data_IF_471122341859
#
_entry.id   IF_471122341859
#
_cell.length_a   1.000
_cell.length_b   1.000
_cell.length_c   1.000
_cell.angle_alpha   90.00
_cell.angle_beta   90.00
_cell.angle_gamma   90.00
#
_symmetry.space_group_name_H-M   'P 1'
#
loop_
_entity.id
_entity.type
_entity.pdbx_description
1 polymer ?
#
# COMPACT_ATOMS: atom_id res chain seq x y z
N UNK A 1 83.50 107.00 -7.29
CA UNK A 1 82.16 107.89 -7.06
C UNK A 1 81.74 107.47 -9.16
N UNK A 2 80.51 107.18 -9.26
CA UNK A 2 80.07 106.79 -10.09
C UNK A 2 78.33 106.33 -10.28
N UNK A 3 77.44 106.66 -10.25
CA UNK A 3 76.36 106.14 -10.28
C UNK A 3 75.94 105.44 -11.75
N UNK A 4 75.21 104.26 -11.83
CA UNK A 4 74.81 103.44 -13.29
C UNK A 4 73.47 103.32 -12.82
N UNK A 5 72.40 104.25 -13.90
CA UNK A 5 71.27 104.39 -13.79
C UNK A 5 71.16 103.01 -14.54
N UNK A 6 69.67 102.49 -13.57
CA UNK A 6 68.98 101.47 -14.33
C UNK A 6 68.09 101.60 -15.01
N UNK A 7 68.20 101.18 -16.50
CA UNK A 7 67.22 101.55 -17.69
C UNK A 7 65.89 100.91 -17.26
N UNK A 8 64.93 101.35 -16.83
CA UNK A 8 63.58 100.07 -17.08
C UNK A 8 63.11 99.92 -18.54
N UNK A 9 63.35 98.81 -19.00
CA UNK A 9 62.59 98.62 -20.75
C UNK A 9 61.27 97.76 -20.15
N UNK A 10 60.57 99.11 -20.43
CA UNK A 10 59.14 99.15 -20.28
C UNK A 10 58.33 98.17 -20.92
N UNK A 11 57.51 97.62 -20.66
CA UNK A 11 56.47 96.57 -21.14
C UNK A 11 55.69 96.69 -22.74
N UNK A 12 56.09 97.78 -23.00
CA UNK A 12 55.63 97.59 -24.14
C UNK A 12 56.56 97.55 -25.27
N UNK A 13 57.57 97.18 -25.18
CA UNK A 13 59.03 96.70 -26.27
C UNK A 13 59.19 95.85 -26.18
N UNK A 14 58.23 94.48 -25.77
CA UNK A 14 57.98 92.70 -25.52
C UNK A 14 56.92 92.69 -26.74
N UNK A 15 55.98 93.72 -26.91
CA UNK A 15 54.84 93.21 -27.48
C UNK A 15 54.70 93.74 -29.02
N UNK A 16 56.34 94.24 -29.21
CA UNK A 16 56.67 94.99 -30.65
C UNK A 16 57.29 94.01 -31.93
N UNK A 17 58.10 93.12 -30.85
CA UNK A 17 59.08 92.17 -31.24
C UNK A 17 58.08 90.23 -31.73
N UNK A 18 57.47 90.03 -31.18
CA UNK A 18 56.71 88.73 -31.41
C UNK A 18 55.38 88.84 -32.07
N UNK A 19 55.02 90.01 -32.39
CA UNK A 19 53.54 89.95 -33.13
C UNK A 19 52.87 88.27 -34.08
N UNK A 20 53.71 87.50 -34.14
CA UNK A 20 53.79 86.69 -34.65
C UNK A 20 54.33 84.66 -34.36
N UNK A 21 54.97 85.36 -32.59
CA UNK A 21 54.83 84.08 -32.03
C UNK A 21 53.75 83.25 -31.41
N UNK A 22 52.80 84.19 -31.40
CA UNK A 22 51.47 83.53 -30.41
C UNK A 22 50.89 82.47 -32.00
N UNK A 23 51.35 82.95 -33.18
CA UNK A 23 50.80 81.84 -34.57
C UNK A 23 51.86 81.12 -34.45
N UNK A 24 52.73 80.66 -34.53
CA UNK A 24 53.45 80.05 -34.57
C UNK A 24 53.91 78.61 -33.61
N UNK A 25 53.12 79.30 -32.08
CA UNK A 25 53.30 78.18 -30.90
C UNK A 25 51.67 77.73 -31.36
N UNK A 26 50.60 78.79 -31.59
CA UNK A 26 49.22 78.00 -31.32
C UNK A 26 49.12 76.99 -32.53
N UNK A 27 49.40 77.28 -34.01
CA UNK A 27 49.19 76.41 -34.89
C UNK A 27 49.75 75.22 -35.13
N UNK A 28 50.88 74.37 -34.26
CA UNK A 28 51.47 72.93 -33.57
C UNK A 28 50.55 72.82 -32.73
N UNK A 29 50.25 73.73 -31.75
CA UNK A 29 49.52 73.11 -31.04
C UNK A 29 48.27 72.69 -31.17
N UNK A 30 47.49 73.57 -32.08
CA UNK A 30 45.94 73.07 -32.62
C UNK A 30 46.42 71.90 -33.60
N UNK A 31 47.45 71.33 -34.22
CA UNK A 31 47.45 70.45 -35.18
C UNK A 31 47.50 69.07 -34.29
N UNK A 32 48.17 69.23 -33.22
CA UNK A 32 48.52 68.01 -32.22
C UNK A 32 47.17 67.76 -31.61
N UNK A 33 46.30 68.67 -31.25
CA UNK A 33 44.97 68.71 -30.65
C UNK A 33 44.27 67.96 -31.84
N UNK A 34 44.14 68.33 -32.88
CA UNK A 34 43.42 67.71 -33.83
C UNK A 34 43.53 66.30 -34.19
N UNK A 35 44.77 66.03 -34.47
CA UNK A 35 46.01 64.47 -34.14
C UNK A 35 45.44 63.68 -33.21
N UNK A 36 45.74 64.71 -31.97
CA UNK A 36 45.43 63.62 -30.67
C UNK A 36 43.85 63.22 -31.27
N UNK A 37 42.43 63.91 -31.58
CA UNK A 37 41.57 63.57 -31.54
C UNK A 37 41.08 63.01 -32.51
N UNK A 38 41.74 62.84 -33.57
CA UNK A 38 41.78 61.47 -34.88
C UNK A 38 42.43 60.39 -34.49
N UNK A 39 43.08 60.46 -33.57
CA UNK A 39 44.21 59.43 -33.23
C UNK A 39 42.55 58.59 -31.66
N UNK A 40 42.26 59.25 -31.04
CA UNK A 40 41.39 58.88 -30.43
C UNK A 40 40.02 58.40 -30.95
N UNK A 41 39.33 58.96 -32.73
CA UNK A 41 38.33 58.29 -32.87
C UNK A 41 38.55 57.17 -34.35
N UNK A 42 40.03 56.80 -34.48
CA UNK A 42 40.35 55.78 -34.88
C UNK A 42 40.70 55.03 -34.46
N UNK A 43 41.39 54.97 -32.86
CA UNK A 43 41.77 53.90 -32.16
C UNK A 43 40.16 52.99 -31.33
N UNK A 44 40.06 51.91 -32.46
CA UNK A 44 39.07 51.09 -32.08
C UNK A 44 39.15 50.31 -30.29
N UNK A 45 38.84 50.37 -29.59
CA UNK A 45 38.80 50.05 -28.32
C UNK A 45 38.07 48.67 -28.30
N UNK A 46 38.61 47.64 -28.00
CA UNK A 46 38.12 46.39 -27.87
C UNK A 46 37.80 46.00 -26.86
N UNK A 47 36.19 45.79 -26.44
CA UNK A 47 36.25 46.33 -25.08
C UNK A 47 35.89 44.49 -25.06
N UNK A 48 36.93 43.62 -24.29
CA UNK A 48 37.01 42.50 -24.14
C UNK A 48 36.38 42.31 -22.93
N UNK A 49 34.94 41.61 -23.04
CA UNK A 49 33.96 41.03 -21.54
C UNK A 49 34.37 39.82 -21.42
N UNK A 50 35.17 39.63 -20.28
CA UNK A 50 35.68 38.24 -19.56
C UNK A 50 33.84 38.06 -19.15
N UNK A 51 33.37 37.03 -19.93
CA UNK A 51 32.23 36.64 -19.30
C UNK A 51 32.68 34.90 -18.26
N UNK A 52 32.69 34.66 -17.68
CA UNK A 52 32.71 33.79 -16.86
C UNK A 52 31.74 32.67 -16.65
N UNK A 53 31.53 32.01 -18.10
CA UNK A 53 30.21 31.03 -18.03
C UNK A 53 30.49 29.90 -18.04
N UNK A 54 29.95 28.73 -17.43
CA UNK A 54 30.06 27.19 -17.36
C UNK A 54 28.84 26.99 -18.65
N UNK A 55 29.58 26.21 -19.32
CA UNK A 55 29.68 25.28 -20.43
C UNK A 55 28.46 24.32 -19.49
N UNK A 56 27.19 25.05 -19.55
CA UNK A 56 25.55 24.18 -19.38
C UNK A 56 25.45 23.44 -20.90
N UNK A 57 24.82 21.63 -21.29
CA UNK A 57 24.41 21.38 -22.07
C UNK A 57 23.08 22.29 -22.53
N UNK A 58 22.51 22.50 -23.38
CA UNK A 58 21.06 22.52 -23.57
C UNK A 58 20.25 21.58 -23.32
N UNK A 59 20.56 20.00 -23.43
CA UNK A 59 19.71 19.31 -22.43
C UNK A 59 19.65 19.09 -21.27
N UNK A 60 18.58 19.03 -20.18
CA UNK A 60 19.40 18.54 -18.95
C UNK A 60 19.37 16.81 -19.07
N UNK A 61 20.55 16.48 -18.61
CA UNK A 61 20.87 14.79 -18.52
C UNK A 61 19.35 14.35 -17.18
N UNK A 62 19.41 13.65 -18.36
CA UNK A 62 17.87 12.75 -17.69
C UNK A 62 18.64 11.33 -16.38
N UNK A 63 18.73 11.66 -14.97
CA UNK A 63 19.09 10.98 -14.24
C UNK A 63 18.12 9.28 -14.43
N UNK A 64 18.97 8.34 -13.99
CA UNK A 64 18.45 7.25 -13.95
C UNK A 64 17.98 6.63 -12.89
N UNK A 65 17.18 6.04 -12.59
CA UNK A 65 17.14 5.33 -11.21
C UNK A 65 16.56 3.60 -10.85
N UNK A 66 16.94 3.09 -9.73
CA UNK A 66 16.69 2.12 -9.73
C UNK A 66 15.57 2.05 -8.75
N UNK A 67 14.31 1.61 -8.62
CA UNK A 67 12.98 1.41 -7.66
C UNK A 67 13.23 -0.03 -6.76
N UNK A 68 13.76 0.91 -5.67
CA UNK A 68 14.19 -0.23 -3.95
C UNK A 68 15.27 -0.65 -4.14
N UNK A 69 15.80 -1.10 -3.01
CA UNK A 69 17.13 -1.98 -3.18
C UNK A 69 17.32 -2.85 -3.58
N UNK A 70 18.55 -2.62 -4.83
CA UNK A 70 18.75 -3.91 -5.86
C UNK A 70 20.04 -4.26 -5.86
N UNK A 71 20.37 -5.30 -6.64
CA UNK A 71 21.47 -6.20 -6.80
C UNK A 71 22.08 -5.91 -8.23
N UNK A 72 22.80 -4.71 -8.85
CA UNK A 72 23.44 -5.04 -10.34
C UNK A 72 23.85 -6.21 -10.86
N UNK A 73 23.50 -6.96 -11.36
CA UNK A 73 23.85 -8.26 -12.22
C UNK A 73 24.74 -7.34 -13.60
N UNK A 74 24.29 -6.97 -14.02
CA UNK A 74 25.49 -6.81 -15.38
C UNK A 74 25.49 -5.40 -15.55
N UNK A 75 26.32 -4.40 -16.05
CA UNK A 75 26.52 -3.83 -16.92
C UNK A 75 27.36 -3.59 -18.51
N UNK A 76 26.01 -3.07 -19.35
CA UNK A 76 26.23 -3.43 -20.75
C UNK A 76 27.08 -2.21 -21.35
N UNK A 77 27.20 -0.86 -20.21
CA UNK A 77 28.10 0.31 -20.96
C UNK A 77 28.98 0.77 -20.07
N UNK A 78 29.67 1.50 -20.68
CA UNK A 78 31.03 1.73 -20.11
C UNK A 78 30.50 3.85 -19.71
N UNK A 79 31.88 4.33 -18.57
CA UNK A 79 31.49 5.53 -18.31
C UNK A 79 32.21 6.76 -19.87
N UNK A 80 31.01 7.64 -19.95
CA UNK A 80 31.54 8.09 -21.11
C UNK A 80 31.01 7.66 -22.52
N UNK A 81 30.72 6.40 -22.47
CA UNK A 81 29.94 5.93 -23.39
C UNK A 81 28.29 6.50 -24.44
N UNK A 82 28.85 6.38 -25.30
CA UNK A 82 27.26 7.03 -26.71
C UNK A 82 26.58 5.97 -26.29
N UNK A 83 25.60 6.32 -26.17
CA UNK A 83 24.18 4.92 -26.29
C UNK A 83 23.18 6.01 -27.17
N UNK A 84 22.05 5.15 -27.71
CA UNK A 84 21.45 5.20 -28.29
C UNK A 84 20.12 5.05 -27.18
N UNK A 85 19.13 5.77 -28.08
CA UNK A 85 17.56 5.36 -27.25
C UNK A 85 17.14 4.24 -27.49
N UNK A 86 16.35 3.24 -26.28
CA UNK A 86 16.07 2.11 -26.04
C UNK A 86 17.42 1.22 -26.06
N UNK A 87 18.61 1.96 -26.21
CA UNK A 87 19.95 0.67 -25.86
C UNK A 87 19.94 0.08 -24.00
N UNK A 88 20.11 -1.11 -24.42
CA UNK A 88 20.11 -1.47 -22.66
C UNK A 88 21.28 -0.85 -21.73
N UNK A 89 21.42 -0.63 -20.69
CA UNK A 89 22.38 0.03 -20.00
C UNK A 89 22.88 -0.63 -19.10
N UNK A 90 22.29 -1.66 -18.42
CA UNK A 90 22.48 -2.51 -17.00
C UNK A 90 21.47 -3.42 -17.27
N UNK A 91 21.51 -4.74 -15.98
CA UNK A 91 20.56 -4.83 -15.85
C UNK A 91 20.89 -5.49 -14.38
N UNK A 92 19.76 -4.89 -13.35
CA UNK A 92 20.18 -5.31 -11.77
C UNK A 92 18.34 -5.90 -11.53
N UNK A 93 18.61 -6.71 -10.47
CA UNK A 93 17.70 -7.31 -9.87
C UNK A 93 17.24 -6.56 -8.19
N UNK A 94 15.84 -6.47 -7.88
CA UNK A 94 15.54 -6.06 -7.09
C UNK A 94 15.73 -7.47 -5.97
N UNK A 95 16.68 -6.53 -4.49
CA UNK A 95 16.65 -7.70 -4.23
C UNK A 95 14.98 -8.03 -3.12
N UNK A 96 15.06 -9.82 -3.67
CA UNK A 96 13.46 -10.37 -2.98
C UNK A 96 13.43 -10.25 -1.58
N UNK A 97 12.75 -9.41 -0.67
CA UNK A 97 12.56 -9.76 0.48
C UNK A 97 11.92 -11.45 0.25
N UNK A 98 12.70 -12.18 0.89
CA UNK A 98 12.59 -13.22 0.16
C UNK A 98 11.62 -14.08 1.77
N UNK A 99 11.98 -13.56 2.19
CA UNK A 99 11.06 -13.90 4.48
C UNK A 99 9.54 -13.42 4.07
N UNK A 100 9.57 -12.07 3.29
CA UNK A 100 8.23 -11.92 2.78
C UNK A 100 7.53 -12.23 2.13
N UNK A 101 8.52 -13.07 0.94
CA UNK A 101 7.86 -14.05 -0.10
C UNK A 101 7.05 -15.14 0.87
N UNK A 102 7.41 -15.85 1.55
CA UNK A 102 7.90 -17.41 2.28
C UNK A 102 6.49 -16.78 3.25
N UNK A 103 6.69 -15.98 3.95
CA UNK A 103 5.34 -14.81 5.06
C UNK A 103 3.92 -15.44 4.22
N UNK A 104 3.60 -14.40 2.91
CA UNK A 104 2.85 -14.38 2.01
C UNK A 104 2.54 -15.89 1.68
N UNK A 105 3.29 -16.80 1.37
CA UNK A 105 3.14 -17.85 0.81
C UNK A 105 2.78 -19.12 1.97
N UNK A 106 2.72 -18.51 3.21
CA UNK A 106 2.52 -19.20 4.30
C UNK A 106 1.20 -18.79 4.50
N UNK A 107 0.96 -17.88 4.67
CA UNK A 107 -0.71 -17.48 4.62
C UNK A 107 -1.71 -17.26 3.25
N UNK A 108 -1.26 -17.36 1.87
CA UNK A 108 -2.17 -17.92 0.74
C UNK A 108 -2.70 -19.76 1.41
N UNK A 109 -1.06 -20.35 1.70
CA UNK A 109 -1.62 -22.13 1.65
C UNK A 109 -2.44 -22.43 3.08
N UNK A 110 -2.53 -21.27 4.22
CA UNK A 110 -3.20 -21.68 5.11
C UNK A 110 -4.60 -21.13 4.80
N UNK A 111 -4.98 -19.91 4.32
CA UNK A 111 -6.38 -19.35 3.52
C UNK A 111 -6.78 -20.50 2.73
N UNK A 112 -6.21 -21.07 1.73
CA UNK A 112 -6.46 -22.10 0.63
C UNK A 112 -7.01 -23.65 1.38
N UNK A 113 -6.36 -23.92 2.63
CA UNK A 113 -6.81 -24.90 4.20
C UNK A 113 -8.29 -24.33 4.53
N UNK A 114 -8.27 -23.21 5.11
CA UNK A 114 -9.75 -22.69 5.48
C UNK A 114 -10.94 -22.56 4.07
N UNK A 115 -10.16 -22.43 2.87
CA UNK A 115 -11.90 -22.34 1.46
C UNK A 115 -11.66 -23.71 1.93
N UNK A 116 -11.14 -24.73 1.79
CA UNK A 116 -11.50 -25.95 1.37
C UNK A 116 -12.08 -26.90 3.14
N UNK A 117 -12.05 -26.38 4.14
CA UNK A 117 -12.91 -26.85 5.49
C UNK A 117 -14.58 -26.06 5.46
N UNK A 118 -14.24 -24.85 4.75
CA UNK A 118 -15.35 -24.13 4.26
C UNK A 118 -16.55 -24.83 3.25
N UNK A 119 -15.58 -25.40 2.26
CA UNK A 119 -16.45 -25.98 1.19
C UNK A 119 -16.69 -27.35 2.34
N UNK A 120 -15.80 -28.16 3.04
CA UNK A 120 -16.74 -29.62 4.06
C UNK A 120 -17.50 -29.19 4.61
N UNK A 121 -17.98 -27.48 5.33
CA UNK A 121 -18.87 -27.23 6.15
C UNK A 121 -20.12 -26.85 4.97
N UNK A 122 -19.95 -26.61 4.07
CA UNK A 122 -21.23 -26.76 2.62
C UNK A 122 -21.58 -27.78 2.97
N UNK A 123 -20.78 -29.05 2.03
CA UNK A 123 -21.17 -30.07 1.73
C UNK A 123 -21.76 -30.52 3.55
N UNK A 124 -21.49 -30.26 4.94
CA UNK A 124 -22.30 -30.94 5.41
C UNK A 124 -23.51 -30.46 6.03
N UNK A 125 -23.52 -29.35 5.60
CA UNK A 125 -25.29 -28.66 5.59
C UNK A 125 -26.16 -29.20 4.48
N UNK A 126 -25.77 -29.74 3.47
CA UNK A 126 -26.37 -30.18 2.20
C UNK A 126 -26.66 -31.63 2.78
N UNK A 127 -25.83 -32.16 2.82
CA UNK A 127 -25.51 -33.98 3.32
C UNK A 127 -26.27 -33.94 4.69
N UNK A 128 -26.80 -32.98 5.52
CA UNK A 128 -26.80 -33.53 7.06
C UNK A 128 -26.24 -33.96 7.91
N UNK A 129 -24.98 -33.98 7.60
CA UNK A 129 -23.73 -34.77 8.33
C UNK A 129 -22.50 -34.03 8.88
N UNK A 130 -22.38 -34.43 9.56
CA UNK A 130 -20.70 -33.79 9.93
C UNK A 130 -19.97 -34.81 8.93
N UNK A 131 -19.36 -34.33 8.06
CA UNK A 131 -18.04 -34.51 7.82
C UNK A 131 -16.49 -34.18 8.08
N UNK A 132 -16.42 -33.12 9.05
CA UNK A 132 -15.54 -33.57 9.70
C UNK A 132 -14.74 -34.79 10.49
N UNK A 133 -13.57 -35.27 10.82
CA UNK A 133 -13.09 -35.99 11.30
C UNK A 133 -12.36 -35.49 12.41
N UNK A 134 -11.56 -34.59 12.34
CA UNK A 134 -11.44 -34.04 13.45
C UNK A 134 -11.43 -32.16 13.61
N UNK A 135 -10.95 -31.91 14.99
CA UNK A 135 -11.11 -30.67 15.35
C UNK A 135 -10.36 -29.76 14.04
N UNK A 136 -11.32 -28.76 13.79
CA UNK A 136 -10.26 -27.76 12.48
C UNK A 136 -10.56 -26.28 13.57
N UNK A 137 -8.99 -25.72 12.99
CA UNK A 137 -8.45 -24.42 14.06
C UNK A 137 -8.94 -23.60 13.41
N UNK A 138 -10.21 -23.42 12.79
CA UNK A 138 -10.96 -22.11 12.22
C UNK A 138 -12.41 -22.12 12.92
N UNK A 139 -13.07 -23.50 13.69
CA UNK A 139 -14.57 -23.28 14.15
C UNK A 139 -15.37 -23.86 13.28
N UNK A 140 -15.04 -24.48 12.01
CA UNK A 140 -16.26 -24.92 11.29
C UNK A 140 -16.68 -26.35 11.94
N UNK A 141 -15.78 -27.15 12.15
CA UNK A 141 -16.44 -28.56 12.83
C UNK A 141 -17.67 -28.30 14.06
N UNK A 142 -17.38 -27.20 14.69
CA UNK A 142 -18.33 -26.93 16.09
C UNK A 142 -19.16 -26.16 15.22
N UNK A 143 -18.97 -25.42 13.92
CA UNK A 143 -20.47 -24.62 13.62
C UNK A 143 -21.37 -25.60 13.22
N UNK A 144 -20.91 -27.03 12.28
CA UNK A 144 -21.64 -27.99 11.61
C UNK A 144 -22.45 -28.52 13.03
N UNK A 145 -21.62 -28.53 14.20
CA UNK A 145 -22.43 -29.49 15.31
C UNK A 145 -23.26 -28.78 15.53
N UNK A 146 -23.32 -27.63 15.78
CA UNK A 146 -24.31 -26.63 16.45
C UNK A 146 -25.61 -26.49 15.37
N UNK A 147 -25.20 -26.58 13.94
CA UNK A 147 -26.29 -26.17 13.10
C UNK A 147 -26.94 -28.00 12.73
N UNK A 148 -26.18 -28.81 12.65
CA UNK A 148 -27.27 -30.35 13.11
C UNK A 148 -28.09 -30.17 14.19
N UNK A 149 -27.03 -30.13 15.40
CA UNK A 149 -27.86 -30.15 16.70
C UNK A 149 -29.58 -29.16 16.43
N UNK A 150 -29.52 -28.04 16.20
CA UNK A 150 -30.66 -27.12 16.09
C UNK A 150 -31.85 -27.65 15.05
N UNK A 151 -30.88 -28.21 13.83
CA UNK A 151 -31.56 -28.75 13.48
C UNK A 151 -32.28 -29.80 13.55
N UNK A 152 -31.69 -30.54 14.26
CA UNK A 152 -32.37 -32.07 15.04
C UNK A 152 -33.38 -31.29 15.81
N UNK A 153 -33.39 -30.50 16.71
CA UNK A 153 -34.43 -29.90 17.63
C UNK A 153 -35.78 -29.44 17.24
N UNK A 154 -35.43 -29.15 16.17
CA UNK A 154 -36.75 -28.15 15.07
C UNK A 154 -37.34 -30.01 14.30
N UNK A 155 -36.46 -30.63 13.96
CA UNK A 155 -37.19 -31.44 13.32
C UNK A 155 -38.01 -32.81 14.36
N UNK A 156 -37.61 -32.62 15.46
CA UNK A 156 -38.14 -33.52 16.45
C UNK A 156 -39.18 -32.69 17.42
N UNK A 157 -39.22 -31.59 16.78
CA UNK A 157 -40.25 -30.60 17.48
C UNK A 157 -41.50 -30.87 15.98
N UNK A 158 -40.75 -31.00 15.03
CA UNK A 158 -41.76 -30.69 13.69
C UNK A 158 -43.00 -32.35 13.85
N UNK A 159 -41.94 -33.47 13.76
CA UNK A 159 -42.12 -35.37 14.12
C UNK A 159 -43.28 -35.43 15.12
N UNK A 160 -43.33 -34.85 16.22
CA UNK A 160 -44.45 -34.66 17.23
C UNK A 160 -45.61 -34.17 17.29
N UNK A 161 -46.25 -34.95 16.99
CA UNK A 161 -47.48 -35.17 16.91
C UNK A 161 -48.65 -34.35 15.48
N UNK A 162 -48.27 -35.29 14.43
CA UNK A 162 -48.38 -34.51 12.86
C UNK A 162 -50.59 -34.58 12.87
N UNK A 163 -51.13 -35.52 13.69
CA UNK A 163 -52.32 -35.71 13.92
C UNK A 163 -53.30 -34.74 15.29
N UNK A 164 -52.80 -33.41 15.65
CA UNK A 164 -53.37 -33.25 16.69
C UNK A 164 -54.98 -32.07 15.67
N UNK A 165 -56.00 -31.94 15.60
CA UNK A 165 -56.79 -31.28 15.50
C UNK A 165 -57.53 -30.31 16.67
N UNK A 166 -57.20 -30.62 17.38
CA UNK A 166 -57.41 -30.14 19.00
C UNK A 166 -56.70 -28.84 19.62
N UNK A 167 -57.30 -27.42 19.81
CA UNK A 167 -56.88 -26.40 19.93
C UNK A 167 -55.24 -26.05 20.95
N UNK A 168 -55.61 -27.22 22.04
CA UNK A 168 -54.83 -27.38 22.90
C UNK A 168 -53.27 -28.13 22.84
N UNK A 169 -53.74 -28.76 21.21
CA UNK A 169 -52.09 -29.85 21.12
C UNK A 169 -51.44 -28.50 20.33
N UNK A 170 -52.49 -27.72 19.25
CA UNK A 170 -51.82 -26.68 18.93
C UNK A 170 -50.93 -25.27 19.67
N UNK A 171 -51.68 -25.14 20.57
CA UNK A 171 -50.80 -24.39 21.93
C UNK A 171 -50.19 -25.07 22.56
N UNK A 172 -49.89 -26.04 22.91
CA UNK A 172 -48.62 -26.69 23.16
C UNK A 172 -47.56 -27.07 22.23
N UNK A 173 -47.39 -27.18 20.86
CA UNK A 173 -46.58 -26.96 19.79
C UNK A 173 -46.12 -25.58 19.63
N UNK A 174 -46.47 -24.17 20.13
CA UNK A 174 -46.55 -22.97 19.93
C UNK A 174 -45.51 -23.12 20.91
N UNK A 175 -45.76 -23.36 22.18
CA UNK A 175 -45.04 -23.08 23.21
C UNK A 175 -43.63 -24.19 23.22
N UNK A 176 -43.63 -25.00 22.76
CA UNK A 176 -42.82 -26.42 22.52
C UNK A 176 -41.55 -25.38 20.93
N UNK A 177 -42.25 -24.64 20.02
CA UNK A 177 -41.49 -23.92 18.87
C UNK A 177 -41.19 -22.68 19.76
N UNK A 178 -41.66 -22.15 20.85
CA UNK A 178 -41.06 -20.99 21.78
C UNK A 178 -39.67 -20.99 22.39
N UNK A 179 -40.29 -22.30 23.18
CA UNK A 179 -39.09 -22.78 24.37
C UNK A 179 -37.38 -23.01 22.86
N UNK A 180 -38.08 -23.55 21.75
CA UNK A 180 -36.78 -23.95 21.15
C UNK A 180 -36.24 -22.55 20.74
N UNK A 181 -37.16 -21.71 19.83
CA UNK A 181 -36.30 -20.11 19.73
C UNK A 181 -35.67 -19.75 20.94
N UNK A 182 -36.00 -19.72 21.69
CA UNK A 182 -35.46 -19.31 22.98
C UNK A 182 -34.10 -19.61 23.57
N UNK A 183 -34.13 -21.10 23.05
CA UNK A 183 -32.82 -21.96 23.13
C UNK A 183 -32.03 -21.70 22.20
N UNK A 184 -32.52 -21.35 21.15
CA UNK A 184 -31.43 -20.94 19.63
C UNK A 184 -31.10 -19.68 19.77
N UNK A 185 -31.29 -18.62 20.69
CA UNK A 185 -31.04 -17.04 20.69
C UNK A 185 -29.95 -17.13 22.01
N UNK A 186 -30.46 -17.86 22.81
CA UNK A 186 -29.90 -18.15 23.95
C UNK A 186 -28.21 -18.55 23.63
N UNK A 187 -27.76 -19.33 22.75
CA UNK A 187 -26.83 -19.97 22.11
C UNK A 187 -26.12 -19.26 21.35
N UNK A 188 -26.83 -18.37 20.33
CA UNK A 188 -26.37 -17.70 19.30
C UNK A 188 -26.41 -16.47 20.00
N UNK A 189 -26.44 -15.96 21.29
CA UNK A 189 -26.28 -14.74 21.88
C UNK A 189 -24.87 -15.44 22.84
N UNK A 190 -25.23 -16.75 23.02
CA UNK A 190 -23.62 -17.06 23.90
C UNK A 190 -22.22 -16.94 22.67
N UNK A 191 -22.35 -17.29 21.26
CA UNK A 191 -21.75 -17.68 20.36
C UNK A 191 -21.18 -16.29 19.77
N UNK A 192 -21.84 -14.83 19.86
CA UNK A 192 -21.45 -13.51 19.71
C UNK A 192 -21.02 -13.39 20.80
N UNK A 193 -20.68 -13.56 22.15
CA UNK A 193 -19.95 -13.31 23.11
C UNK A 193 -18.59 -14.06 23.10
N UNK A 194 -18.88 -15.32 22.68
CA UNK A 194 -17.56 -16.13 22.45
C UNK A 194 -16.45 -15.22 20.96
N UNK A 195 -17.34 -14.65 20.48
CA UNK A 195 -16.32 -13.90 18.91
C UNK A 195 -15.69 -12.82 19.65
N UNK A 196 -16.92 -12.06 20.56
CA UNK A 196 -15.99 -10.73 21.40
C UNK A 196 -14.66 -10.67 22.12
N UNK A 197 -14.87 -12.34 22.83
CA UNK A 197 -13.60 -12.87 23.36
C UNK A 197 -12.33 -12.57 22.74
N UNK A 198 -12.44 -13.55 21.67
CA UNK A 198 -11.91 -13.63 20.91
C UNK A 198 -10.75 -12.41 20.14
N UNK A 199 -11.94 -11.65 19.45
CA UNK A 199 -11.69 -10.31 19.24
C UNK A 199 -11.05 -9.34 20.06
N UNK A 200 -11.45 -9.50 21.56
CA UNK A 200 -10.56 -9.11 22.18
C UNK A 200 -9.08 -8.71 23.00
N UNK A 201 -9.13 -10.16 22.41
CA UNK A 201 -7.46 -11.16 22.51
C UNK A 201 -6.66 -10.59 21.53
N UNK A 202 -7.55 -11.03 20.66
CA UNK A 202 -6.14 -10.37 19.50
C UNK A 202 -6.15 -8.78 19.42
N UNK A 203 -7.05 -7.90 20.00
CA UNK A 203 -6.52 -6.78 20.26
C UNK A 203 -5.59 -6.46 21.34
N UNK A 204 -5.33 -7.73 22.31
CA UNK A 204 -4.25 -7.60 23.92
C UNK A 204 -5.13 -7.48 24.55
N UNK A 205 -6.50 -7.45 25.00
CA UNK A 205 -7.38 -7.53 25.88
C UNK A 205 -7.87 -8.90 26.69
N UNK A 206 -6.53 -9.58 27.04
CA UNK A 206 -7.01 -10.24 27.64
C UNK A 206 -7.22 -11.91 26.80
N UNK A 207 -7.44 -13.20 27.10
CA UNK A 207 -6.50 -14.28 26.56
C UNK A 207 -8.39 -15.48 26.25
N UNK A 208 -7.79 -15.81 25.15
CA UNK A 208 -9.24 -17.07 24.68
C UNK A 208 -8.92 -17.94 25.76
N UNK A 209 -10.07 -18.61 26.80
CA UNK A 209 -10.33 -19.65 27.43
C UNK A 209 -10.06 -21.50 26.18
N UNK A 210 -9.74 -21.84 26.77
CA UNK A 210 -9.31 -23.59 25.84
C UNK A 210 -10.75 -24.11 25.62
N UNK A 211 -11.91 -23.79 26.38
CA UNK A 211 -13.14 -24.25 25.90
C UNK A 211 -13.97 -23.21 25.04
N UNK A 212 -13.38 -22.31 24.68
CA UNK A 212 -13.97 -21.28 23.59
C UNK A 212 -13.77 -21.95 21.98
N UNK A 213 -14.66 -21.97 21.34
CA UNK A 213 -14.81 -22.43 20.30
C UNK A 213 -13.66 -21.37 19.24
N UNK A 214 -13.19 -20.28 18.90
CA UNK A 214 -12.08 -19.79 18.79
C UNK A 214 -11.07 -19.47 19.12
N UNK A 215 -10.88 -20.48 20.23
CA UNK A 215 -8.94 -20.76 21.00
C UNK A 215 -8.53 -21.47 19.38
N UNK A 216 -8.84 -22.37 18.57
CA UNK A 216 -7.79 -22.38 18.01
C UNK A 216 -7.48 -22.03 16.85
N UNK A 217 -8.51 -20.75 16.56
CA UNK A 217 -8.47 -19.46 15.64
C UNK A 217 -7.12 -18.45 16.60
N UNK A 218 -7.45 -18.55 17.61
CA UNK A 218 -6.63 -17.40 18.43
C UNK A 218 -4.66 -17.84 18.42
N UNK A 219 -4.83 -19.39 18.38
CA UNK A 219 -3.81 -19.89 18.92
C UNK A 219 -3.09 -19.87 17.56
N UNK A 220 -3.60 -19.90 16.55
CA UNK A 220 -3.05 -19.49 14.57
C UNK A 220 -2.76 -18.42 15.03
N UNK A 221 -3.61 -17.63 15.27
CA UNK A 221 -3.01 -15.76 15.17
C UNK A 221 -2.02 -15.64 16.08
N UNK A 222 -1.52 -16.12 17.50
CA UNK A 222 -0.31 -15.96 17.68
C UNK A 222 1.02 -16.58 17.40
N UNK A 223 0.50 -17.61 16.24
CA UNK A 223 1.82 -18.01 16.04
C UNK A 223 2.18 -17.11 14.70
N UNK A 224 1.43 -16.92 13.96
CA UNK A 224 1.89 -16.09 12.72
C UNK A 224 2.24 -14.95 13.16
N UNK A 225 1.61 -13.93 14.20
CA UNK A 225 2.42 -13.10 14.75
C UNK A 225 3.83 -13.49 15.37
N UNK A 226 3.92 -14.33 15.99
CA UNK A 226 5.37 -14.68 16.38
C UNK A 226 6.54 -14.82 15.09
N UNK A 227 5.85 -15.28 14.31
CA UNK A 227 7.08 -15.18 13.35
C UNK A 227 7.35 -13.92 12.05
N UNK A 228 6.52 -13.21 12.39
CA UNK A 228 6.47 -11.63 11.38
C UNK A 228 7.02 -10.83 11.95
N UNK A 229 7.12 -9.87 10.96
CA UNK A 229 7.51 -8.46 11.15
C UNK A 229 6.80 -7.20 11.57
N UNK A 230 7.43 -6.73 11.74
CA UNK A 230 6.10 -5.29 12.75
C UNK A 230 4.75 -4.64 11.65
N UNK A 231 5.63 -4.72 10.01
CA UNK A 231 4.20 -4.73 9.04
C UNK A 231 3.30 -5.83 9.10
N UNK A 232 4.02 -6.94 9.00
CA UNK A 232 2.88 -8.55 9.45
C UNK A 232 2.86 -8.33 9.98
N UNK A 233 2.93 -7.98 11.49
CA UNK A 233 1.97 -7.91 12.85
C UNK A 233 0.36 -7.28 12.72
N UNK A 234 0.80 -5.99 12.04
CA UNK A 234 -0.30 -5.23 11.72
C UNK A 234 -1.13 -5.96 11.03
N UNK A 235 -0.59 -5.98 9.51
CA UNK A 235 -1.18 -6.49 8.78
C UNK A 235 -2.20 -8.04 8.95
N UNK A 236 -1.61 -9.15 9.37
CA UNK A 236 -2.21 -10.24 10.23
C UNK A 236 -3.51 -10.10 11.38
N UNK A 237 -3.54 -8.76 12.32
CA UNK A 237 -4.10 -8.33 13.55
C UNK A 237 -5.47 -7.85 12.75
N UNK A 238 -5.07 -6.83 11.61
CA UNK A 238 -6.12 -6.18 11.06
C UNK A 238 -7.04 -7.25 9.93
N UNK A 239 -6.30 -8.32 9.55
CA UNK A 239 -7.28 -9.42 8.59
C UNK A 239 -8.26 -10.25 9.64
N UNK A 240 -7.24 -10.92 10.69
CA UNK A 240 -7.68 -11.80 11.73
C UNK A 240 -9.13 -10.88 12.40
N UNK A 241 -9.33 -9.55 12.68
CA UNK A 241 -9.84 -8.96 13.24
C UNK A 241 -11.01 -8.59 12.43
N UNK A 242 -11.15 -7.87 11.07
CA UNK A 242 -12.07 -8.14 9.69
C UNK A 242 -12.81 -9.20 9.58
N UNK A 243 -11.96 -10.55 9.76
CA UNK A 243 -12.85 -11.86 9.51
C UNK A 243 -13.91 -12.03 11.06
N UNK A 244 -13.60 -12.10 12.39
CA UNK A 244 -13.65 -11.73 13.49
C UNK A 244 -14.98 -10.95 13.21
N UNK A 245 -15.12 -10.12 13.26
CA UNK A 245 -16.11 -8.62 12.97
C UNK A 245 -16.86 -9.24 11.81
N UNK A 246 -16.82 -9.60 10.47
CA UNK A 246 -17.24 -10.29 9.35
C UNK A 246 -18.51 -11.48 10.28
N UNK A 247 -17.71 -12.58 10.87
CA UNK A 247 -18.60 -13.65 11.52
C UNK A 247 -19.39 -13.05 12.83
N UNK A 248 -19.25 -12.03 13.65
CA UNK A 248 -19.79 -11.20 14.90
C UNK A 248 -21.52 -10.57 13.80
N UNK A 249 -20.93 -10.22 12.65
CA UNK A 249 -21.72 -9.27 12.27
C UNK A 249 -22.82 -10.56 11.33
N UNK A 250 -22.44 -12.01 11.17
CA UNK A 250 -23.54 -12.51 10.33
C UNK A 250 -24.41 -13.06 11.96
N UNK A 251 -23.56 -13.45 13.10
CA UNK A 251 -24.55 -13.90 14.50
C UNK A 251 -25.29 -13.22 14.88
N UNK A 252 -25.12 -11.70 14.98
CA UNK A 252 -26.12 -10.61 15.05
C UNK A 252 -26.98 -10.90 13.97
N UNK A 253 -26.97 -10.71 12.73
CA UNK A 253 -28.13 -11.31 11.85
C UNK A 253 -28.86 -12.02 11.88
N UNK A 254 -28.46 -13.25 12.43
CA UNK A 254 -29.20 -14.44 12.94
C UNK A 254 -30.04 -14.40 14.12
N UNK A 255 -29.56 -13.74 15.16
CA UNK A 255 -29.97 -13.75 16.80
C UNK A 255 -31.29 -12.61 15.67
N UNK A 256 -31.06 -11.37 15.19
CA UNK A 256 -32.61 -10.42 15.02
C UNK A 256 -33.76 -11.27 14.05
N UNK A 257 -32.45 -12.57 13.20
CA UNK A 257 -34.22 -13.21 12.54
C UNK A 257 -34.58 -13.60 13.71
N UNK A 258 -34.25 -14.88 14.28
CA UNK A 258 -34.58 -15.40 15.34
C UNK A 258 -35.71 -14.79 16.26
N UNK A 259 -34.95 -13.46 16.78
CA UNK A 259 -36.12 -12.70 17.58
C UNK A 259 -37.13 -12.57 16.88
N UNK A 260 -37.03 -11.82 15.32
CA UNK A 260 -38.15 -11.55 14.91
C UNK A 260 -39.47 -12.89 14.45
N UNK A 261 -38.27 -14.28 14.55
CA UNK A 261 -39.65 -15.14 14.11
C UNK A 261 -40.42 -15.73 15.70
N UNK A 262 -39.38 -15.19 16.76
CA UNK A 262 -40.12 -15.22 17.89
C UNK A 262 -41.25 -14.86 18.35
N UNK A 263 -41.15 -13.21 17.85
CA UNK A 263 -41.98 -12.08 18.19
C UNK A 263 -43.21 -12.66 17.19
N UNK A 264 -43.11 -13.41 15.51
CA UNK A 264 -44.15 -14.08 15.26
C UNK A 264 -44.79 -14.83 15.32
N UNK A 265 -43.95 -15.94 15.88
CA UNK A 265 -44.92 -17.18 17.04
C UNK A 265 -45.48 -16.60 18.06
N UNK A 266 -45.42 -15.69 18.05
CA UNK A 266 -46.14 -15.33 19.52
C UNK A 266 -47.61 -14.69 19.72
N UNK A 267 -47.85 -13.89 18.21
CA UNK A 267 -48.19 -13.20 17.67
C UNK A 267 -49.73 -13.97 16.58
N UNK A 268 -48.71 -15.10 15.74
CA UNK A 268 -49.78 -15.76 14.97
C UNK A 268 -50.84 -16.69 15.74
N UNK A 269 -51.86 -16.75 15.02
CA UNK A 269 -53.18 -17.55 15.44
C UNK A 269 -52.76 -19.00 14.67
N UNK A 270 -51.84 -19.41 13.78
CA UNK A 270 -51.05 -20.67 12.86
C UNK A 270 -50.80 -21.68 13.71
N UNK A 271 -51.09 -22.65 12.78
CA UNK A 271 -50.32 -23.84 13.87
C UNK A 271 -48.72 -23.73 13.66
N UNK A 272 -48.52 -24.51 15.10
CA UNK A 272 -46.92 -24.37 15.14
C UNK A 272 -46.33 -25.02 14.45
N UNK A 273 -46.71 -26.36 13.61
CA UNK A 273 -46.19 -26.72 12.43
C UNK A 273 -44.97 -25.71 11.41
N UNK A 274 -46.16 -24.93 10.66
CA UNK A 274 -45.90 -23.80 9.73
C UNK A 274 -44.73 -23.11 10.85
N UNK A 275 -44.86 -22.68 11.77
CA UNK A 275 -43.72 -22.05 12.22
C UNK A 275 -42.52 -22.48 12.15
N UNK A 276 -42.26 -24.13 12.79
CA UNK A 276 -40.85 -24.85 12.76
C UNK A 276 -40.53 -25.13 11.47
N UNK A 277 -41.48 -25.32 10.16
CA UNK A 277 -41.09 -25.42 8.66
C UNK A 277 -40.32 -24.01 8.29
N UNK A 278 -40.90 -23.11 8.82
CA UNK A 278 -40.32 -21.98 8.72
C UNK A 278 -39.03 -21.67 9.43
N UNK A 279 -38.86 -21.96 10.66
CA UNK A 279 -37.66 -22.29 11.60
C UNK A 279 -36.29 -23.02 10.43
N UNK A 280 -36.54 -24.23 10.12
CA UNK A 280 -35.83 -25.60 9.44
C UNK A 280 -35.35 -24.19 7.90
N UNK A 281 -36.08 -23.90 7.18
CA UNK A 281 -35.92 -22.68 6.30
C UNK A 281 -35.11 -21.58 6.22
N UNK A 282 -35.33 -20.89 7.54
CA UNK A 282 -34.86 -19.68 7.87
C UNK A 282 -33.02 -20.12 8.67
N UNK A 283 -33.18 -21.47 9.13
CA UNK A 283 -31.83 -21.63 10.04
C UNK A 283 -30.88 -22.32 8.57
N UNK A 284 -31.45 -22.69 7.69
CA UNK A 284 -30.50 -23.14 6.71
C UNK A 284 -30.59 -21.97 5.91
N UNK A 285 -31.23 -21.42 5.43
CA UNK A 285 -30.87 -19.87 4.78
C UNK A 285 -29.80 -19.44 5.00
N UNK A 286 -30.07 -18.90 6.67
CA UNK A 286 -29.02 -18.18 7.13
C UNK A 286 -27.24 -18.78 7.50
N UNK A 287 -27.66 -20.28 7.32
CA UNK A 287 -26.13 -20.71 6.92
C UNK A 287 -25.71 -20.60 6.08
N UNK A 288 -26.44 -20.73 5.07
CA UNK A 288 -25.93 -20.97 3.59
C UNK A 288 -25.16 -19.24 3.42
N UNK A 289 -26.31 -18.43 3.69
CA UNK A 289 -25.42 -16.82 3.27
C UNK A 289 -24.63 -16.77 4.18
N UNK A 290 -24.36 -17.11 5.62
CA UNK A 290 -22.97 -16.97 6.32
C UNK A 290 -21.68 -17.78 5.16
N UNK A 291 -21.97 -19.08 4.96
CA UNK A 291 -21.26 -19.79 4.15
C UNK A 291 -21.02 -19.15 3.08
N UNK A 292 -21.54 -18.39 1.89
CA UNK A 292 -21.29 -17.60 1.17
C UNK A 292 -20.66 -16.92 1.10
N UNK A 293 -21.29 -15.45 2.47
CA UNK A 293 -19.88 -14.91 2.93
C UNK A 293 -18.70 -15.18 2.88
N UNK A 294 -18.28 -15.60 3.55
CA UNK A 294 -17.22 -15.95 4.30
C UNK A 294 -16.25 -16.70 3.04
N UNK A 295 -16.85 -17.57 2.38
CA UNK A 295 -16.35 -17.95 1.14
C UNK A 295 -15.75 -16.85 0.24
N UNK A 296 -16.63 -15.73 0.27
CA UNK A 296 -16.32 -14.29 -0.73
C UNK A 296 -15.62 -13.61 0.07
N UNK A 297 -15.40 -13.61 1.25
CA UNK A 297 -14.13 -13.09 2.10
C UNK A 297 -12.73 -13.43 1.82
N UNK A 298 -12.90 -14.92 2.03
CA UNK A 298 -11.57 -16.02 1.97
C UNK A 298 -11.43 -15.79 0.65
N UNK A 299 -12.04 -15.21 -0.53
CA UNK A 299 -11.82 -15.24 -2.14
C UNK A 299 -11.02 -13.78 -2.28
N UNK A 300 -11.53 -12.72 -1.91
CA UNK A 300 -11.19 -11.60 -1.64
C UNK A 300 -9.68 -11.32 -1.15
N UNK A 301 -9.67 -12.21 -0.12
CA UNK A 301 -8.03 -12.46 0.85
C UNK A 301 -6.83 -12.62 -0.41
N UNK A 302 -7.74 -13.54 -0.46
CA UNK A 302 -6.58 -14.77 -1.52
C UNK A 302 -5.90 -14.09 -2.95
N UNK A 303 -7.25 -13.60 -3.28
CA UNK A 303 -6.55 -12.70 -4.67
C UNK A 303 -5.63 -11.33 -4.39
N UNK A 304 -6.00 -10.51 -3.29
CA UNK A 304 -5.17 -9.90 -2.54
C UNK A 304 -3.88 -10.12 -2.20
N UNK A 305 -3.71 -10.74 -1.78
CA UNK A 305 -2.31 -11.97 -1.28
C UNK A 305 -1.42 -12.48 -2.89
N UNK A 306 -2.10 -13.14 -3.08
CA UNK A 306 -1.63 -13.83 -4.40
C UNK A 306 -1.00 -12.96 -5.40
N UNK A 307 -1.87 -11.31 -5.55
CA UNK A 307 -1.22 -10.47 -6.58
C UNK A 307 -0.07 -10.04 -6.05
N UNK A 308 0.08 -9.67 -4.60
CA UNK A 308 1.05 -9.17 -3.97
C UNK A 308 2.27 -10.21 -3.98
N UNK A 309 2.23 -11.48 -3.73
CA UNK A 309 3.21 -12.08 -4.21
C UNK A 309 3.80 -12.47 -5.35
N UNK A 310 3.31 -12.63 -6.36
CA UNK A 310 2.65 -12.47 -8.04
C UNK A 310 4.14 -11.20 -8.19
N UNK A 311 3.12 -9.89 -7.45
CA UNK A 311 3.99 -8.19 -7.78
C UNK A 311 5.84 -9.09 -7.13
N UNK A 312 5.99 -8.80 -5.79
CA UNK A 312 7.10 -9.45 -5.28
C UNK A 312 7.87 -10.02 -6.03
N UNK A 313 7.68 -11.25 -6.39
CA UNK A 313 8.45 -12.61 -7.23
C UNK A 313 8.77 -11.71 -8.48
N UNK A 314 7.79 -10.69 -9.28
CA UNK A 314 7.88 -9.96 -10.65
C UNK A 314 9.28 -9.03 -10.37
N UNK A 315 9.05 -8.65 -9.35
CA UNK A 315 10.30 -6.98 -8.52
C UNK A 315 11.29 -8.21 -8.98
N UNK A 316 11.33 -8.83 -7.98
CA UNK A 316 12.55 -10.03 -8.00
C UNK A 316 13.70 -10.33 -9.19
N UNK A 317 12.86 -10.53 -10.68
CA UNK A 317 13.16 -11.21 -11.51
C UNK A 317 14.21 -9.75 -12.37
N UNK A 318 15.13 -10.25 -12.71
CA UNK A 318 15.90 -9.43 -13.63
C UNK A 318 15.67 -8.24 -14.61
N UNK A 319 15.62 -7.06 -14.37
CA UNK A 319 15.14 -5.98 -14.62
C UNK A 319 16.29 -5.13 -15.42
N UNK A 320 15.81 -4.52 -17.04
CA UNK A 320 16.98 -4.00 -17.97
C UNK A 320 16.44 -2.51 -17.92
N UNK A 321 17.52 -1.80 -16.99
CA UNK A 321 17.33 -0.18 -17.71
C UNK A 321 18.19 -0.02 -19.45
N UNK A 322 16.79 1.37 -20.12
CA UNK A 322 17.38 1.43 -20.85
C UNK A 322 17.50 2.89 -21.49
N UNK A 323 18.29 3.29 -21.90
CA UNK A 323 18.13 4.76 -22.38
C UNK A 323 17.22 5.13 -22.83
N UNK A 324 16.71 6.03 -22.19
CA UNK A 324 15.71 7.22 -22.75
C UNK A 324 15.81 8.04 -23.67
N UNK A 325 17.06 8.75 -24.14
CA UNK A 325 17.63 9.32 -24.90
C UNK A 325 18.92 8.33 -25.47
N UNK A 326 19.18 9.64 -26.33
CA UNK A 326 20.53 9.43 -27.17
C UNK A 326 21.23 10.43 -26.58
N UNK A 327 22.67 9.93 -26.08
CA UNK A 327 23.29 10.62 -25.40
C UNK A 327 24.98 10.25 -25.13
N UNK A 328 25.33 10.85 -24.03
CA UNK A 328 26.37 10.11 -23.53
C UNK A 328 26.03 9.47 -21.87
N UNK A 329 26.43 8.28 -21.75
CA UNK A 329 26.28 8.29 -20.25
C UNK A 329 27.27 8.14 -19.17
N UNK A 330 26.95 8.69 -17.88
CA UNK A 330 27.84 9.30 -16.67
C UNK A 330 27.28 8.48 -15.91
N UNK A 331 28.56 7.84 -15.13
CA UNK A 331 28.02 7.27 -13.54
C UNK A 331 28.25 8.29 -12.57
N UNK A 332 27.60 8.07 -11.49
CA UNK A 332 28.00 9.38 -10.60
C UNK A 332 28.68 8.82 -9.66
N UNK A 333 29.28 7.44 -9.27
CA UNK A 333 30.25 6.69 -9.09
C UNK A 333 31.30 6.05 -9.64
N UNK A 334 32.19 5.85 -9.51
CA UNK A 334 33.15 5.54 -10.81
C UNK A 334 33.46 3.79 -10.60
N UNK A 335 32.16 3.27 -9.44
CA UNK A 335 32.09 2.07 -9.41
C UNK A 335 31.24 1.35 -9.11
N UNK A 336 30.12 1.14 -9.98
CA UNK A 336 29.06 0.36 -10.91
C UNK A 336 29.72 -0.73 -11.31
N UNK A 337 30.39 -1.33 -10.01
CA UNK A 337 30.75 -2.82 -10.27
C UNK A 337 29.70 -4.22 -10.37
N UNK A 338 29.53 -5.16 -10.83
CA UNK A 338 28.63 -6.37 -10.68
C UNK A 338 28.44 -6.96 -9.46
N UNK A 339 27.30 -7.14 -8.91
CA UNK A 339 26.86 -7.28 -7.65
C UNK A 339 27.00 -5.56 -6.50
N UNK A 340 27.09 -4.68 -7.12
CA UNK A 340 26.56 -3.63 -5.77
C UNK A 340 25.30 -3.36 -5.49
N UNK A 341 25.16 -2.95 -4.28
CA UNK A 341 23.64 -2.91 -3.43
C UNK A 341 23.65 -1.77 -4.15
N UNK A 342 22.62 -1.17 -4.68
CA UNK A 342 22.05 0.07 -4.77
C UNK A 342 20.85 0.64 -3.85
N UNK A 343 20.70 1.66 -3.13
CA UNK A 343 19.95 1.94 -1.97
C UNK A 343 18.53 2.45 -2.76
N UNK A 344 17.29 2.32 -2.29
CA UNK A 344 16.46 3.21 -3.34
C UNK A 344 16.39 4.42 -3.19
N UNK A 345 15.85 4.57 -5.06
CA UNK A 345 16.28 5.61 -5.67
C UNK A 345 17.55 6.36 -5.46
N UNK A 346 18.64 5.53 -5.61
CA UNK A 346 19.66 6.25 -5.55
C UNK A 346 20.26 6.37 -7.06
N UNK A 347 20.39 7.50 -7.94
CA UNK A 347 21.00 8.12 -8.62
C UNK A 347 21.89 7.17 -9.65
N UNK A 348 21.91 6.20 -10.44
CA UNK A 348 23.29 5.59 -11.41
C UNK A 348 23.86 5.95 -12.62
N UNK A 349 23.05 6.92 -12.94
CA UNK A 349 23.62 7.79 -14.09
C UNK A 349 22.58 8.90 -14.69
N UNK A 350 23.60 9.54 -15.13
CA UNK A 350 23.18 10.76 -16.00
C UNK A 350 23.45 10.75 -17.66
#
# INVERSE_FOLDING_TARGET
MSQKENQFVTATDFTRRFKHFKRWIAVPLIVFICLLVLFMALTKQEKTIQANGTMATSQRGRALYVQGPATITQVMMQFGQRVRKNQPILVYRVTADTDRIDDLASQITDLKKQQKQLQMFGQSVDQNKNLFSEADQYGYQQAVQTYLNQRQMVTQTLSGNAAASDNQALTNKRQEVDQLLTTMIAQTATEIGQIQVAEAAIRGQGSVAADNPYAGFYQHYQQAVATADAAGKAAIQTQDLAQLQGRLNDRQKQLAALQAQQQENQQTTGTGQASAETLLTTLQTITEQTLAADAKRIQQTLGKLEAKDNDLRHAGQPQTIKAPVTGLIYFRQSAVADQQIVAKRQVIGR
#
